data_IF_935760238717
#
_entry.id   IF_935760238717
#
_cell.length_a   1.000
_cell.length_b   1.000
_cell.length_c   1.000
_cell.angle_alpha   90.00
_cell.angle_beta   90.00
_cell.angle_gamma   90.00
#
_symmetry.space_group_name_H-M   'P 1'
#
loop_
_entity.id
_entity.type
_entity.pdbx_description
1 polymer ?
#
# COMPACT_ATOMS: atom_id res chain seq x y z
N UNK A 1 70.95 22.83 -45.60
CA UNK A 1 69.51 22.70 -44.44
C UNK A 1 68.21 21.99 -45.21
N UNK A 2 67.86 22.34 -46.36
CA UNK A 2 66.81 21.79 -46.80
C UNK A 2 66.35 20.34 -46.90
N UNK A 3 67.86 19.85 -47.77
CA UNK A 3 68.13 18.75 -47.54
C UNK A 3 67.99 17.22 -46.42
N UNK A 4 68.25 18.36 -45.49
CA UNK A 4 68.34 17.52 -43.97
C UNK A 4 67.11 17.51 -43.50
N UNK A 5 66.05 18.55 -43.31
CA UNK A 5 64.91 18.77 -43.12
C UNK A 5 63.74 17.51 -43.47
N UNK A 6 64.29 17.38 -45.12
CA UNK A 6 63.71 16.66 -46.59
C UNK A 6 63.97 15.64 -45.69
N UNK A 7 65.54 14.45 -46.01
CA UNK A 7 65.62 13.30 -44.82
C UNK A 7 65.26 13.24 -44.07
N UNK A 8 65.03 14.00 -42.53
CA UNK A 8 64.17 13.66 -41.02
C UNK A 8 62.70 13.37 -41.78
N UNK A 9 62.27 14.05 -42.22
CA UNK A 9 60.36 14.08 -42.75
C UNK A 9 60.59 12.45 -43.41
N UNK A 10 61.34 12.05 -44.46
CA UNK A 10 60.97 10.93 -45.20
C UNK A 10 61.66 9.71 -44.42
N UNK A 11 62.02 10.18 -43.20
CA UNK A 11 62.55 9.37 -42.16
C UNK A 11 61.42 7.97 -41.83
N UNK A 12 60.95 6.71 -42.11
CA UNK A 12 59.71 6.56 -41.57
C UNK A 12 58.70 6.34 -42.56
N UNK A 13 58.48 6.96 -43.82
CA UNK A 13 57.63 6.77 -44.91
C UNK A 13 57.24 5.43 -45.61
N UNK A 14 58.54 4.92 -45.23
CA UNK A 14 59.01 3.03 -45.89
C UNK A 14 58.50 2.82 -44.73
N UNK A 15 58.35 2.80 -43.48
CA UNK A 15 58.64 2.20 -42.35
C UNK A 15 57.04 1.93 -41.14
N UNK A 16 55.92 1.51 -42.04
CA UNK A 16 54.72 0.86 -40.98
C UNK A 16 53.12 1.48 -41.77
N UNK A 17 52.15 1.10 -41.21
CA UNK A 17 50.79 1.61 -41.43
C UNK A 17 50.98 2.90 -41.04
N UNK A 18 49.76 3.81 -41.56
CA UNK A 18 49.29 4.78 -41.39
C UNK A 18 48.53 4.94 -39.80
N UNK A 19 47.67 3.92 -39.73
CA UNK A 19 47.72 3.84 -38.03
C UNK A 19 47.83 2.25 -37.64
N UNK A 20 48.25 1.92 -36.45
CA UNK A 20 48.36 0.36 -35.50
C UNK A 20 47.34 -0.13 -36.09
N UNK A 21 46.08 -0.04 -36.79
CA UNK A 21 44.97 -0.80 -36.45
C UNK A 21 45.01 -1.39 -37.99
N UNK A 22 45.83 -0.63 -38.80
CA UNK A 22 45.87 -1.19 -40.31
C UNK A 22 46.59 -2.57 -40.39
N UNK A 23 47.50 -2.63 -39.58
CA UNK A 23 48.21 -3.90 -39.11
C UNK A 23 48.04 -4.93 -38.51
N UNK A 24 47.24 -6.18 -39.34
CA UNK A 24 46.96 -7.35 -38.53
C UNK A 24 47.70 -7.60 -37.15
N UNK A 25 48.97 -7.68 -37.75
CA UNK A 25 50.11 -8.03 -36.72
C UNK A 25 50.43 -7.31 -35.66
N UNK A 26 49.99 -5.66 -35.85
CA UNK A 26 50.00 -5.00 -34.31
C UNK A 26 48.78 -5.00 -33.80
N UNK A 27 47.87 -5.29 -34.45
CA UNK A 27 46.22 -5.53 -33.37
C UNK A 27 46.89 -6.66 -32.81
N UNK A 28 47.03 -7.87 -32.92
CA UNK A 28 47.37 -9.16 -32.50
C UNK A 28 48.41 -8.87 -31.50
N UNK A 29 49.67 -7.64 -31.52
CA UNK A 29 50.27 -7.37 -30.31
C UNK A 29 49.41 -6.54 -29.48
N UNK A 30 48.65 -5.87 -29.76
CA UNK A 30 47.69 -5.13 -28.56
C UNK A 30 47.28 -5.69 -28.21
N UNK A 31 46.66 -6.72 -28.53
CA UNK A 31 45.09 -7.62 -28.00
C UNK A 31 45.90 -8.71 -26.86
N UNK A 32 47.16 -9.61 -27.59
CA UNK A 32 48.03 -10.25 -26.11
C UNK A 32 48.50 -9.38 -25.32
N UNK A 33 49.24 -7.96 -25.36
CA UNK A 33 49.39 -7.31 -24.54
C UNK A 33 48.08 -6.48 -22.78
N UNK A 34 46.57 -6.64 -23.62
CA UNK A 34 45.98 -6.39 -23.14
C UNK A 34 45.34 -7.94 -22.06
N UNK A 35 45.54 -8.96 -22.99
CA UNK A 35 45.40 -10.42 -21.90
C UNK A 35 46.28 -10.59 -20.77
N UNK A 36 47.70 -9.60 -21.24
CA UNK A 36 48.68 -10.09 -20.07
C UNK A 36 48.73 -8.46 -19.39
N UNK A 37 47.86 -7.75 -19.39
CA UNK A 37 47.25 -6.85 -18.23
C UNK A 37 46.97 -7.31 -17.20
N UNK A 38 47.41 -7.56 -16.04
CA UNK A 38 46.79 -8.05 -15.16
C UNK A 38 45.80 -6.56 -14.32
N UNK A 39 45.83 -5.39 -14.86
CA UNK A 39 44.82 -4.48 -14.36
C UNK A 39 43.58 -4.62 -15.03
N UNK A 40 43.73 -4.86 -16.50
CA UNK A 40 42.79 -5.48 -17.43
C UNK A 40 42.07 -6.53 -16.74
N UNK A 41 42.54 -7.36 -16.46
CA UNK A 41 42.24 -8.79 -16.01
C UNK A 41 41.23 -8.77 -14.76
N UNK A 42 41.81 -7.93 -13.80
CA UNK A 42 41.38 -7.56 -12.29
C UNK A 42 39.90 -6.74 -12.78
N UNK A 43 40.15 -5.86 -13.88
CA UNK A 43 38.99 -4.99 -13.13
C UNK A 43 37.65 -5.09 -13.21
N UNK A 44 37.23 -6.34 -14.04
CA UNK A 44 35.56 -7.00 -13.95
C UNK A 44 35.06 -7.56 -12.98
N UNK A 45 36.43 -8.23 -11.82
CA UNK A 45 36.26 -8.74 -10.72
C UNK A 45 35.75 -7.81 -10.06
N UNK A 46 36.68 -6.78 -9.93
CA UNK A 46 36.62 -5.63 -8.76
C UNK A 46 35.87 -5.05 -9.07
N UNK A 47 34.90 -4.58 -10.21
CA UNK A 47 33.75 -3.98 -10.07
C UNK A 47 32.37 -5.04 -10.13
N UNK A 48 33.03 -6.58 -9.81
CA UNK A 48 30.93 -7.09 -9.66
C UNK A 48 31.58 -7.96 -8.14
N UNK A 49 32.71 -8.05 -7.47
CA UNK A 49 32.99 -8.34 -6.19
C UNK A 49 31.94 -8.26 -5.27
N UNK A 50 31.64 -6.52 -5.03
CA UNK A 50 30.86 -6.22 -3.85
C UNK A 50 28.93 -6.68 -4.32
N UNK A 51 28.72 -7.14 -5.65
CA UNK A 51 27.32 -7.48 -5.98
C UNK A 51 27.28 -8.63 -5.89
N UNK A 52 26.95 -9.26 -5.01
CA UNK A 52 26.59 -10.50 -4.25
C UNK A 52 25.23 -10.90 -4.47
N UNK A 53 24.77 -11.81 -5.75
CA UNK A 53 23.53 -12.19 -5.83
C UNK A 53 23.20 -13.32 -5.44
N UNK A 54 22.37 -13.76 -4.05
CA UNK A 54 22.00 -15.07 -2.90
C UNK A 54 20.40 -15.44 -3.89
N UNK A 55 20.67 -16.41 -4.39
CA UNK A 55 19.37 -17.16 -5.21
C UNK A 55 18.49 -17.16 -3.48
N UNK A 56 17.36 -16.99 -3.74
CA UNK A 56 15.88 -16.75 -2.66
C UNK A 56 15.52 -18.53 -2.54
N UNK A 57 15.99 -19.24 -3.37
CA UNK A 57 15.76 -20.83 -2.71
C UNK A 57 17.37 -21.45 -2.18
N UNK A 58 18.02 -20.79 -1.72
CA UNK A 58 19.12 -21.31 -1.01
C UNK A 58 18.24 -21.58 0.43
N UNK A 59 18.99 -22.98 0.86
CA UNK A 59 18.58 -23.82 2.00
C UNK A 59 18.79 -22.49 3.99
N UNK A 60 19.95 -21.77 3.25
CA UNK A 60 20.06 -21.00 4.18
C UNK A 60 19.09 -19.35 4.63
N UNK A 61 18.26 -19.38 3.22
CA UNK A 61 17.52 -17.92 3.58
C UNK A 61 15.75 -18.71 3.54
N UNK A 62 15.83 -19.89 3.26
CA UNK A 62 14.58 -20.90 3.82
C UNK A 62 14.27 -21.15 5.02
N UNK A 63 15.53 -21.39 5.68
CA UNK A 63 15.54 -21.97 7.11
C UNK A 63 15.23 -20.96 7.89
N UNK A 64 15.84 -19.79 7.39
CA UNK A 64 15.78 -18.39 8.47
C UNK A 64 14.31 -17.66 7.91
N UNK A 65 13.39 -17.71 6.95
CA UNK A 65 12.52 -17.52 7.30
C UNK A 65 11.62 -18.21 7.60
N UNK A 66 11.55 -19.36 7.88
CA UNK A 66 11.05 -20.56 8.77
C UNK A 66 10.91 -19.84 10.15
N UNK A 67 12.37 -19.89 10.55
CA UNK A 67 12.74 -19.31 12.09
C UNK A 67 11.84 -18.21 12.41
N UNK A 68 11.67 -17.12 11.31
CA UNK A 68 11.16 -16.10 11.71
C UNK A 68 9.62 -15.84 11.83
N UNK A 69 9.01 -16.67 10.63
CA UNK A 69 7.54 -17.34 11.22
C UNK A 69 7.09 -18.13 12.22
N UNK A 70 7.92 -18.94 12.49
CA UNK A 70 7.99 -19.95 14.00
C UNK A 70 7.93 -18.60 15.11
N UNK A 71 9.19 -17.23 15.17
CA UNK A 71 9.35 -16.73 16.10
C UNK A 71 8.29 -15.48 16.16
N UNK A 72 7.94 -14.92 15.15
CA UNK A 72 6.60 -14.44 14.54
C UNK A 72 5.26 -14.79 15.00
N UNK A 73 5.22 -14.31 16.71
CA UNK A 73 3.87 -14.55 17.04
C UNK A 73 2.42 -14.41 16.54
N UNK A 74 2.99 -13.90 14.96
CA UNK A 74 1.85 -12.86 14.49
C UNK A 74 0.06 -14.29 14.29
N UNK A 75 0.40 -15.21 13.65
CA UNK A 75 -0.10 -16.27 13.80
C UNK A 75 -1.13 -16.40 14.94
N UNK A 76 -0.38 -16.51 16.03
CA UNK A 76 -0.87 -17.08 17.66
C UNK A 76 -1.95 -16.03 18.16
N UNK A 77 -1.53 -14.23 17.45
CA UNK A 77 -2.26 -13.19 18.00
C UNK A 77 -3.87 -13.42 17.29
N UNK A 78 -4.07 -14.26 16.26
CA UNK A 78 -5.45 -14.57 15.79
C UNK A 78 -6.44 -14.90 16.47
N UNK A 79 -6.96 -14.14 17.18
CA UNK A 79 -8.14 -14.66 18.56
C UNK A 79 -8.77 -15.50 17.83
N UNK A 80 -9.38 -16.79 18.40
CA UNK A 80 -10.16 -17.47 17.69
C UNK A 80 -11.63 -17.62 17.18
N UNK A 81 -12.02 -15.95 17.65
CA UNK A 81 -13.19 -15.57 17.98
C UNK A 81 -13.57 -14.22 17.45
N UNK A 82 -13.36 -13.45 16.65
CA UNK A 82 -14.05 -12.51 16.21
C UNK A 82 -15.63 -12.38 16.16
N UNK A 83 -16.44 -13.19 16.49
CA UNK A 83 -17.90 -13.03 15.73
C UNK A 83 -18.03 -11.50 15.66
N UNK A 84 -18.05 -11.49 14.54
CA UNK A 84 -19.07 -10.30 14.25
C UNK A 84 -19.94 -10.94 13.94
N UNK A 85 -21.47 -10.68 14.75
CA UNK A 85 -22.56 -10.67 14.25
C UNK A 85 -23.18 -9.95 13.41
N UNK A 86 -23.21 -10.77 11.74
CA UNK A 86 -23.85 -9.82 11.14
C UNK A 86 -25.29 -9.70 10.90
N UNK A 87 -25.72 -8.56 10.93
CA UNK A 87 -26.58 -8.19 11.18
C UNK A 87 -27.79 -8.75 10.59
N UNK A 88 -28.07 -9.34 9.38
CA UNK A 88 -28.63 -10.15 8.68
C UNK A 88 -28.73 -11.93 9.07
N UNK A 89 -28.10 -11.91 10.53
CA UNK A 89 -28.18 -13.34 11.20
C UNK A 89 -28.87 -13.14 12.21
N UNK A 90 -30.03 -14.26 11.93
CA UNK A 90 -31.20 -14.57 12.81
C UNK A 90 -31.05 -13.81 14.43
N UNK A 91 -29.93 -14.64 15.01
CA UNK A 91 -29.96 -14.81 16.45
C UNK A 91 -29.85 -12.74 16.43
N UNK A 92 -29.55 -12.30 15.85
CA UNK A 92 -28.95 -10.52 15.57
C UNK A 92 -30.47 -9.97 15.28
N UNK A 93 -30.97 -10.55 14.64
CA UNK A 93 -32.30 -10.14 14.08
C UNK A 93 -33.67 -10.24 15.11
N UNK A 94 -33.53 -11.86 15.83
CA UNK A 94 -34.62 -11.80 17.26
C UNK A 94 -33.99 -11.17 18.33
N UNK A 95 -32.55 -10.96 18.71
CA UNK A 95 -32.35 -10.12 19.87
C UNK A 95 -32.56 -8.72 19.27
N UNK A 96 -32.63 -7.93 18.19
CA UNK A 96 -33.29 -6.63 17.50
C UNK A 96 -34.80 -6.67 18.30
N UNK A 97 -35.56 -7.85 17.39
CA UNK A 97 -36.75 -7.49 17.80
C UNK A 97 -37.56 -7.63 19.45
N UNK A 98 -36.31 -8.51 19.60
CA UNK A 98 -36.71 -8.62 21.13
C UNK A 98 -36.94 -7.65 22.21
N UNK A 99 -35.79 -6.44 21.98
CA UNK A 99 -34.94 -5.44 22.32
C UNK A 99 -36.07 -4.23 21.76
N UNK A 100 -36.79 -4.24 20.12
CA UNK A 100 -37.52 -3.24 20.19
C UNK A 100 -39.12 -3.23 21.14
N UNK A 101 -39.56 -4.82 21.08
CA UNK A 101 -40.78 -4.51 22.10
C UNK A 101 -40.50 -4.41 23.02
N UNK A 102 -38.97 -4.75 23.98
CA UNK A 102 -38.75 -4.04 25.25
C UNK A 102 -39.21 -2.83 25.66
N UNK A 103 -38.28 -1.66 24.14
CA UNK A 103 -38.16 -0.62 24.47
C UNK A 103 -39.38 0.38 24.70
N UNK A 104 -39.39 0.94 25.65
CA UNK A 104 -40.23 1.93 26.20
C UNK A 104 -40.51 3.16 25.54
N UNK A 105 -38.99 3.40 24.91
CA UNK A 105 -38.84 4.55 23.82
C UNK A 105 -39.89 4.50 22.36
N UNK A 106 -39.52 3.00 21.63
CA UNK A 106 -40.09 2.85 20.40
C UNK A 106 -41.22 2.37 21.05
N UNK A 107 -42.18 1.99 21.73
CA UNK A 107 -43.68 2.21 22.43
C UNK A 107 -44.22 3.09 22.63
N UNK A 108 -43.37 4.18 23.03
CA UNK A 108 -43.90 5.61 23.30
C UNK A 108 -43.69 6.90 22.33
N UNK A 109 -42.75 6.19 21.16
CA UNK A 109 -42.54 6.80 19.61
C UNK A 109 -44.03 7.32 18.78
N UNK A 110 -44.96 6.58 18.87
CA UNK A 110 -46.37 6.57 18.25
C UNK A 110 -47.10 7.96 18.85
N UNK A 111 -46.67 8.22 20.23
CA UNK A 111 -47.53 9.37 20.92
C UNK A 111 -46.19 10.57 20.72
N UNK A 112 -44.85 10.79 20.07
CA UNK A 112 -44.58 11.84 20.07
C UNK A 112 -44.77 13.02 19.33
N UNK A 113 -45.90 12.83 18.41
CA UNK A 113 -46.34 13.16 17.61
C UNK A 113 -47.78 14.24 18.42
N UNK A 114 -47.95 14.33 19.79
CA UNK A 114 -48.82 14.85 20.63
C UNK A 114 -47.79 15.40 21.04
N UNK A 115 -46.53 15.04 21.14
CA UNK A 115 -45.91 16.06 21.95
C UNK A 115 -45.80 17.86 21.72
N UNK A 116 -45.86 18.57 22.13
CA UNK A 116 -46.23 19.79 22.00
C UNK A 116 -47.65 20.83 21.57
N UNK A 117 -48.65 19.69 21.41
CA UNK A 117 -49.69 20.04 21.13
C UNK A 117 -50.36 20.35 22.26
N UNK A 118 -50.77 21.39 22.56
CA UNK A 118 -51.19 22.36 23.37
C UNK A 118 -52.98 21.00 23.83
N UNK A 119 -53.06 21.22 25.43
CA UNK A 119 -54.56 21.14 25.66
C UNK A 119 -55.42 22.59 25.15
N UNK A 120 -56.57 22.20 24.58
CA UNK A 120 -57.66 23.23 24.43
C UNK A 120 -58.96 23.03 24.95
N UNK A 121 -59.20 23.58 25.88
CA UNK A 121 -60.28 23.00 26.67
C UNK A 121 -61.86 23.62 26.20
N UNK A 122 -61.61 23.90 24.95
CA UNK A 122 -62.82 24.49 23.68
C UNK A 122 -64.06 22.96 23.91
N UNK A 123 -64.97 23.40 23.81
CA UNK A 123 -65.96 22.36 23.57
C UNK A 123 -65.72 21.06 24.89
N UNK A 124 -64.67 21.62 26.00
CA UNK A 124 -64.79 20.20 26.95
C UNK A 124 -66.30 20.19 27.16
N UNK A 125 -66.79 18.97 28.33
CA UNK A 125 -67.78 18.99 28.25
C UNK A 125 -67.83 20.02 29.75
N UNK A 126 -67.16 20.55 30.56
CA UNK A 126 -67.21 21.77 31.17
C UNK A 126 -67.45 23.27 30.89
N UNK A 127 -66.69 23.14 29.63
CA UNK A 127 -66.88 24.51 28.63
C UNK A 127 -67.87 24.57 28.18
N UNK A 128 -68.83 23.43 27.63
CA UNK A 128 -70.09 23.60 27.35
C UNK A 128 -71.37 23.86 28.79
N UNK A 129 -71.10 22.82 29.73
CA UNK A 129 -72.04 23.48 30.59
C UNK A 129 -72.41 24.64 31.07
N UNK A 130 -70.99 25.30 30.96
CA UNK A 130 -70.45 25.90 31.28
C UNK A 130 -70.90 27.72 30.25
N UNK A 131 -70.86 27.33 29.26
CA UNK A 131 -71.43 28.06 27.74
C UNK A 131 -72.97 28.26 28.00
N UNK A 132 -73.46 26.64 28.16
CA UNK A 132 -74.99 26.61 28.16
C UNK A 132 -75.63 27.36 29.71
N UNK A 133 -74.92 27.39 30.43
CA UNK A 133 -75.52 28.09 31.95
C UNK A 133 -75.75 29.71 31.81
N UNK A 134 -74.58 30.09 31.11
CA UNK A 134 -74.25 31.69 30.42
C UNK A 134 -75.54 32.23 29.56
N UNK A 135 -76.04 31.01 28.49
CA UNK A 135 -76.81 31.08 27.62
C UNK A 135 -78.30 31.55 28.19
N UNK A 136 -78.69 30.63 29.34
CA UNK A 136 -79.75 30.71 29.80
C UNK A 136 -79.58 31.76 30.82
N UNK A 137 -78.73 32.36 31.52
CA UNK A 137 -78.70 33.62 32.27
C UNK A 137 -78.33 34.96 31.49
N UNK A 138 -78.50 35.03 30.17
CA UNK A 138 -78.10 35.92 29.18
C UNK A 138 -79.38 36.29 28.39
N UNK A 139 -80.63 35.28 28.50
CA UNK A 139 -82.21 35.11 27.89
C UNK A 139 -82.57 36.40 29.00
#
# INVERSE_FOLDING_TARGET
LKYKADYVNQRGHYVGVNNMREDPKLVWFEHAGKIQNDRLYKDAYNKTKSKIHIPPDILSVIAARDCQHVVSEIPYRHYLHEWTCHPDQNDCIQARKAYDLQSDNIYKSDLEWIRGCGWIPLDSVEHRKVKKAQDLINK
#
